data_IF_790214408917
#
_entry.id   IF_790214408917
#
_cell.length_a   1.000
_cell.length_b   1.000
_cell.length_c   1.000
_cell.angle_alpha   90.00
_cell.angle_beta   90.00
_cell.angle_gamma   90.00
#
_symmetry.space_group_name_H-M   'P 1'
#
loop_
_entity.id
_entity.type
_entity.pdbx_description
1 polymer ?
#
# COMPACT_ATOMS: atom_id res chain seq x y z
N UNK A 1 -10.39 10.21 27.06
CA UNK A 1 -10.58 9.17 26.09
C UNK A 1 -9.21 8.48 25.64
N UNK A 2 -8.71 7.70 26.39
CA UNK A 2 -7.59 7.06 25.78
C UNK A 2 -7.23 6.90 24.52
N UNK A 3 -6.30 7.72 23.90
CA UNK A 3 -5.90 7.47 22.59
C UNK A 3 -5.80 5.87 22.39
N UNK A 4 -5.86 5.76 21.51
CA UNK A 4 -6.01 3.74 21.13
C UNK A 4 -4.71 3.19 21.15
N UNK A 5 -4.40 2.67 21.50
CA UNK A 5 -2.63 1.83 21.64
C UNK A 5 -2.29 1.87 19.98
N UNK A 6 -3.22 1.47 19.19
CA UNK A 6 -3.29 1.72 17.82
C UNK A 6 -2.78 2.39 17.17
N UNK A 7 -2.64 3.95 17.13
CA UNK A 7 -2.32 5.43 17.23
C UNK A 7 -0.70 5.42 17.28
N UNK A 8 0.06 4.38 18.10
CA UNK A 8 1.36 4.06 17.82
C UNK A 8 2.11 3.88 16.69
N UNK A 9 0.92 3.05 16.08
CA UNK A 9 1.43 2.43 14.60
C UNK A 9 1.71 3.02 13.86
N UNK A 10 0.84 4.43 13.61
CA UNK A 10 1.21 5.64 12.90
C UNK A 10 1.99 6.78 13.31
N UNK A 11 3.30 6.41 12.34
CA UNK A 11 4.78 6.70 12.80
C UNK A 11 4.77 8.07 12.61
N UNK A 12 3.86 8.94 11.97
CA UNK A 12 3.58 10.59 11.62
C UNK A 12 2.30 10.90 12.93
N UNK A 13 1.59 10.30 13.65
CA UNK A 13 0.89 10.50 14.84
C UNK A 13 1.58 10.31 16.20
N UNK A 14 2.58 9.02 15.93
CA UNK A 14 3.23 8.61 17.62
C UNK A 14 3.79 9.55 18.83
N UNK A 15 3.97 10.61 17.87
CA UNK A 15 5.08 11.26 18.69
C UNK A 15 4.06 12.85 19.11
N UNK A 16 2.72 12.64 18.31
CA UNK A 16 1.99 14.03 18.96
C UNK A 16 1.13 13.55 20.76
N UNK A 17 1.04 14.22 21.52
CA UNK A 17 0.45 13.62 22.61
C UNK A 17 -1.38 13.47 22.51
N UNK A 18 -1.53 12.40 23.63
CA UNK A 18 -3.14 11.87 23.03
C UNK A 18 -3.85 13.50 23.51
N UNK A 19 -3.79 14.13 23.95
CA UNK A 19 -4.75 15.87 24.28
C UNK A 19 -4.64 16.40 23.11
N UNK A 20 -3.45 16.61 22.54
CA UNK A 20 -2.94 17.54 21.31
C UNK A 20 -3.89 17.17 20.13
N UNK A 21 -3.90 15.69 20.13
CA UNK A 21 -4.71 14.58 18.80
C UNK A 21 -6.16 15.27 18.80
N UNK A 22 -6.55 14.98 19.97
CA UNK A 22 -8.19 15.34 20.81
C UNK A 22 -8.81 16.59 20.30
N UNK A 23 -7.99 17.55 20.96
CA UNK A 23 -7.61 19.00 20.50
C UNK A 23 -7.85 19.44 19.25
N UNK A 24 -6.90 18.74 18.35
CA UNK A 24 -6.52 19.24 17.13
C UNK A 24 -7.18 18.49 15.45
N UNK A 25 -7.92 17.18 16.22
CA UNK A 25 -8.51 16.51 15.60
C UNK A 25 -10.08 15.94 16.50
N UNK A 26 -10.79 16.72 16.58
CA UNK A 26 -11.89 16.34 17.61
C UNK A 26 -12.96 15.18 17.10
N UNK A 27 -12.71 15.21 15.37
CA UNK A 27 -13.91 14.61 15.22
C UNK A 27 -13.00 13.32 14.32
N UNK A 28 -11.70 12.76 14.63
CA UNK A 28 -10.71 11.86 13.79
C UNK A 28 -11.18 11.06 14.61
N UNK A 29 -11.52 9.60 13.82
CA UNK A 29 -12.08 8.24 14.36
C UNK A 29 -11.55 7.28 13.75
N UNK A 30 -10.89 5.54 14.49
CA UNK A 30 -11.04 4.81 13.96
C UNK A 30 -12.05 3.81 13.34
N UNK A 31 -11.71 3.36 11.85
CA UNK A 31 -12.54 2.62 11.29
C UNK A 31 -12.09 1.09 10.70
N UNK A 32 -12.76 0.07 11.07
CA UNK A 32 -12.50 -0.69 10.66
C UNK A 32 -13.12 -1.47 8.96
N UNK A 33 -12.32 -1.60 8.06
CA UNK A 33 -13.24 -2.23 6.91
C UNK A 33 -12.20 -3.77 6.55
N UNK A 34 -13.46 -4.44 6.35
CA UNK A 34 -13.16 -6.06 6.15
C UNK A 34 -12.68 -6.03 4.62
N UNK A 35 -12.25 -6.96 4.40
CA UNK A 35 -11.56 -7.78 3.14
C UNK A 35 -12.37 -7.24 2.02
N UNK A 36 -11.57 -6.46 1.22
CA UNK A 36 -12.37 -5.55 -0.41
C UNK A 36 -13.65 -4.72 0.00
N UNK A 37 -13.22 -3.80 1.27
CA UNK A 37 -14.34 -3.10 1.46
C UNK A 37 -13.52 -2.17 0.85
N UNK A 38 -14.29 -0.57 0.16
CA UNK A 38 -13.57 0.68 0.03
C UNK A 38 -13.89 1.73 0.80
N UNK A 39 -12.50 2.26 0.84
CA UNK A 39 -12.68 3.43 1.86
C UNK A 39 -12.83 4.85 0.78
N UNK A 40 -12.67 5.15 -0.04
CA UNK A 40 -13.36 5.75 -1.03
C UNK A 40 -13.08 4.81 -2.63
N UNK A 41 -14.22 5.26 -3.69
CA UNK A 41 -13.74 5.00 -4.99
C UNK A 41 -13.51 6.26 -5.70
N UNK A 42 -12.97 6.11 -6.87
CA UNK A 42 -12.43 6.90 -7.98
C UNK A 42 -14.49 7.55 -8.53
N UNK A 43 -13.85 8.91 -8.39
CA UNK A 43 -14.68 9.56 -8.75
C UNK A 43 -16.07 10.31 -7.53
N UNK A 44 -15.63 9.48 -6.39
CA UNK A 44 -16.18 10.23 -4.91
C UNK A 44 -15.43 11.26 -4.27
N UNK A 45 -16.25 12.17 -3.78
CA UNK A 45 -15.74 13.13 -3.22
C UNK A 45 -15.63 12.94 -1.42
N UNK A 46 -14.48 12.97 -1.32
CA UNK A 46 -13.88 12.71 0.10
C UNK A 46 -12.83 13.79 0.71
N UNK A 47 -13.49 14.40 2.08
CA UNK A 47 -12.54 15.25 2.78
C UNK A 47 -11.42 14.91 3.82
N UNK A 48 -11.38 13.64 3.73
CA UNK A 48 -10.90 12.99 5.00
C UNK A 48 -9.26 12.77 4.42
N UNK A 49 -8.66 12.65 5.69
CA UNK A 49 -7.12 11.98 5.57
C UNK A 49 -7.20 10.62 5.78
N UNK A 50 -6.49 9.80 5.65
CA UNK A 50 -6.70 8.76 6.25
C UNK A 50 -4.95 8.26 6.38
N UNK A 51 -4.54 7.65 7.35
CA UNK A 51 -3.56 6.47 8.14
C UNK A 51 -3.83 5.18 8.44
N UNK A 52 -3.41 4.05 7.89
CA UNK A 52 -3.28 2.88 8.05
C UNK A 52 -2.74 2.29 9.12
N UNK A 53 -3.39 1.32 10.43
CA UNK A 53 -2.83 1.01 11.43
C UNK A 53 -2.84 -0.20 11.51
N UNK A 54 -3.54 -0.65 10.65
CA UNK A 54 -3.38 -2.08 10.65
C UNK A 54 -4.20 -2.74 9.43
N UNK A 55 -2.91 -3.85 8.68
CA UNK A 55 -3.69 -4.11 7.61
C UNK A 55 -2.44 -3.57 6.26
N UNK A 56 -3.61 -3.38 5.18
CA UNK A 56 -3.00 -3.18 3.48
C UNK A 56 -4.73 -2.44 2.73
N UNK A 57 -4.06 -1.34 2.24
CA UNK A 57 -5.18 -0.57 1.25
C UNK A 57 -4.33 -0.83 -0.05
N UNK A 58 -4.83 -1.23 -0.58
CA UNK A 58 -4.29 -1.00 -2.54
C UNK A 58 -5.18 0.41 -2.96
N UNK A 59 -4.17 1.20 -3.65
CA UNK A 59 -4.91 2.55 -4.19
C UNK A 59 -4.67 1.86 -5.81
N UNK A 60 -5.50 1.60 -6.48
CA UNK A 60 -6.09 1.53 -7.99
C UNK A 60 -6.78 2.66 -8.76
N UNK A 61 -6.23 3.07 -10.03
CA UNK A 61 -6.94 3.23 -11.07
C UNK A 61 -7.78 2.76 -12.46
N UNK A 62 -8.86 2.47 -12.19
CA UNK A 62 -9.40 1.58 -13.49
C UNK A 62 -9.66 2.97 -14.59
N UNK A 63 -8.83 2.50 -15.93
CA UNK A 63 -9.06 3.31 -17.44
C UNK A 63 -10.16 2.82 -17.40
N UNK A 64 -10.34 3.86 -18.88
CA UNK A 64 -11.54 4.09 -19.46
C UNK A 64 -12.02 2.30 -20.62
N UNK A 65 -11.29 1.74 -20.44
CA UNK A 65 -11.06 0.12 -21.28
C UNK A 65 -11.84 -1.17 -20.06
N UNK A 66 -11.76 -0.23 -18.56
CA UNK A 66 -11.78 -1.31 -17.59
C UNK A 66 -10.56 -1.77 -17.03
N UNK A 67 -9.80 -1.28 -17.60
CA UNK A 67 -8.42 -1.97 -17.17
C UNK A 67 -8.35 -1.60 -15.77
N UNK A 68 -7.54 -2.11 -15.03
CA UNK A 68 -7.19 -1.46 -13.33
C UNK A 68 -5.76 -1.85 -12.82
N UNK A 69 -5.22 -0.92 -13.08
CA UNK A 69 -3.86 -0.15 -12.69
C UNK A 69 -3.45 -0.44 -10.71
N UNK A 70 -2.55 -0.98 -10.21
CA UNK A 70 -2.50 -0.52 -8.83
C UNK A 70 -1.46 0.17 -8.39
N UNK A 71 -1.89 1.68 -8.10
CA UNK A 71 -0.63 2.55 -8.42
C UNK A 71 0.16 2.86 -7.08
N UNK A 72 0.21 2.01 -6.11
CA UNK A 72 0.55 2.30 -4.56
C UNK A 72 -0.45 0.59 -3.85
N UNK A 73 0.33 0.14 -2.99
CA UNK A 73 0.24 -0.49 -1.99
C UNK A 73 0.76 0.12 -0.20
N UNK A 74 -0.26 0.43 0.41
CA UNK A 74 -0.25 0.94 1.27
C UNK A 74 -0.24 0.31 2.79
N UNK A 75 0.68 0.04 3.32
CA UNK A 75 0.77 -0.42 4.97
C UNK A 75 0.72 0.28 5.89
N UNK A 76 0.87 -0.24 7.47
CA UNK A 76 0.37 0.12 8.76
C UNK A 76 1.87 1.47 8.76
N UNK A 77 0.79 2.70 9.26
CA UNK A 77 2.07 3.88 8.80
C UNK A 77 1.58 4.62 7.75
N UNK A 78 1.06 4.47 7.00
CA UNK A 78 1.35 5.66 5.77
C UNK A 78 -0.08 5.99 5.65
N UNK A 79 0.65 7.26 5.10
CA UNK A 79 -0.39 8.30 5.17
C UNK A 79 -1.31 8.56 3.20
N UNK A 80 -2.79 8.63 3.35
CA UNK A 80 -2.89 8.71 1.97
C UNK A 80 -4.37 9.49 2.18
N UNK A 81 -4.35 10.20 0.98
CA UNK A 81 -6.33 11.23 0.46
C UNK A 81 -5.66 11.82 -0.56
N UNK A 82 -7.20 11.71 -1.98
CA UNK A 82 -7.16 13.12 -2.54
C UNK A 82 -7.22 14.30 -1.90
N UNK A 83 -7.40 14.58 -0.82
CA UNK A 83 -8.03 15.76 -0.34
C UNK A 83 -6.56 16.45 -0.10
N UNK A 84 -5.45 15.42 0.15
CA UNK A 84 -4.08 16.37 0.44
C UNK A 84 -3.86 17.17 -0.80
N UNK A 85 -3.73 16.79 -2.04
CA UNK A 85 -3.15 17.64 -2.96
C UNK A 85 -4.51 19.03 -3.44
N UNK A 86 -5.68 18.88 -2.92
CA UNK A 86 -6.43 20.22 -2.62
C UNK A 86 -7.51 19.88 -3.92
N UNK A 87 -7.98 18.44 -3.87
CA UNK A 87 -8.81 17.60 -4.76
C UNK A 87 -9.58 17.23 -3.94
N UNK A 88 -11.10 17.72 -4.21
CA UNK A 88 -12.14 16.73 -3.69
C UNK A 88 -12.72 15.81 -4.12
N UNK A 89 -12.53 15.32 -5.31
CA UNK A 89 -12.54 14.13 -5.86
C UNK A 89 -11.71 13.12 -6.07
N UNK A 90 -11.81 12.00 -5.89
CA UNK A 90 -10.84 10.77 -6.26
C UNK A 90 -10.64 10.55 -7.14
N UNK A 91 -9.18 10.33 -7.74
CA UNK A 91 -9.00 9.99 -8.90
C UNK A 91 -8.52 8.93 -9.34
N UNK A 92 -8.61 7.75 -7.87
CA UNK A 92 -8.17 6.71 -8.17
C UNK A 92 -9.32 6.25 -6.78
N UNK A 93 -9.09 4.74 -6.35
CA UNK A 93 -10.04 4.07 -5.59
C UNK A 93 -8.90 3.40 -4.14
N UNK A 94 -9.65 3.50 -3.23
CA UNK A 94 -8.69 2.97 -1.90
C UNK A 94 -9.48 1.63 -1.58
N UNK A 95 -8.87 0.42 -1.39
CA UNK A 95 -9.74 -0.60 -1.22
C UNK A 95 -8.80 -1.36 -0.14
N UNK A 96 -9.48 -2.05 0.52
CA UNK A 96 -8.73 -3.15 2.02
C UNK A 96 -8.22 -4.33 1.36
N UNK A 97 -7.53 -4.64 1.59
CA UNK A 97 -6.77 -6.02 1.18
C UNK A 97 -6.53 -6.87 2.59
N UNK A 98 -7.25 -7.95 3.06
CA UNK A 98 -7.44 -8.13 4.23
C UNK A 98 -8.40 -7.23 5.06
N UNK A 99 -8.75 -8.09 6.49
CA UNK A 99 -9.27 -6.63 7.23
C UNK A 99 -8.00 -5.56 7.49
N UNK A 100 -8.77 -4.27 7.59
CA UNK A 100 -7.33 -3.28 7.59
C UNK A 100 -8.28 -2.20 8.51
N UNK A 101 -7.33 -1.68 9.30
CA UNK A 101 -7.72 -0.93 10.89
C UNK A 101 -7.02 0.65 10.05
N UNK A 102 -8.30 1.79 10.09
CA UNK A 102 -7.49 3.28 9.59
C UNK A 102 -7.33 4.15 10.38
N UNK A 103 -7.15 5.27 10.64
CA UNK A 103 -7.67 6.55 11.15
C UNK A 103 -7.65 7.13 10.06
N UNK A 104 -8.73 8.08 10.51
CA UNK A 104 -9.11 8.64 9.54
C UNK A 104 -9.60 10.42 10.23
N UNK A 105 -9.34 11.42 9.50
CA UNK A 105 -10.04 13.10 9.81
C UNK A 105 -10.13 13.54 9.13
N UNK A 106 -11.10 14.81 9.00
CA UNK A 106 -11.27 15.50 8.01
C UNK A 106 -10.18 16.67 7.49
N UNK A 107 -9.94 17.12 6.40
CA UNK A 107 -8.57 17.70 5.60
C UNK A 107 -8.19 18.81 6.96
N UNK A 108 -9.41 19.59 7.26
CA UNK A 108 -9.40 21.00 7.79
C UNK A 108 -8.64 20.83 9.50
N UNK A 109 -9.05 18.96 10.01
CA UNK A 109 -9.01 19.42 11.44
C UNK A 109 -6.96 18.62 11.16
N UNK A 110 -6.80 17.78 10.13
CA UNK A 110 -5.75 17.70 9.75
C UNK A 110 -4.67 18.75 9.42
N UNK A 111 -5.20 19.61 8.82
CA UNK A 111 -4.48 20.55 8.33
C UNK A 111 -3.94 21.77 9.77
N UNK A 112 -5.08 21.68 10.57
CA UNK A 112 -4.92 22.44 12.06
C UNK A 112 -3.38 21.18 13.29
N UNK A 113 -3.86 20.63 12.81
CA UNK A 113 -2.72 19.46 13.53
C UNK A 113 -1.48 19.43 13.01
N UNK A 114 -1.22 19.99 11.38
CA UNK A 114 0.04 20.26 10.92
C UNK A 114 0.34 20.98 10.81
N UNK A 115 -0.58 22.77 11.72
CA UNK A 115 0.05 23.61 11.68
C UNK A 115 0.65 23.85 13.17
N UNK A 116 -0.08 23.06 13.71
CA UNK A 116 0.21 23.16 15.83
C UNK A 116 1.33 22.67 16.02
N UNK A 117 1.99 21.80 14.67
CA UNK A 117 2.90 20.43 14.84
C UNK A 117 4.02 20.61 13.92
N UNK A 118 4.72 21.49 13.58
CA UNK A 118 5.37 21.36 12.86
C UNK A 118 6.51 20.80 12.50
N UNK A 119 6.89 19.67 13.43
CA UNK A 119 7.95 18.34 13.49
C UNK A 119 6.99 17.59 12.66
N UNK A 120 5.58 17.37 12.65
CA UNK A 120 4.98 16.51 12.25
C UNK A 120 4.44 16.46 10.35
N UNK A 121 4.16 17.93 10.74
CA UNK A 121 4.68 18.70 8.41
C UNK A 121 5.82 18.47 8.55
N UNK A 122 6.79 18.03 8.84
CA UNK A 122 8.15 17.85 8.38
C UNK A 122 7.96 16.17 7.75
N UNK A 123 7.65 15.32 8.72
CA UNK A 123 7.65 14.05 8.69
C UNK A 123 6.81 13.81 7.63
N UNK A 124 5.46 14.32 7.90
CA UNK A 124 4.69 14.35 6.70
C UNK A 124 5.28 14.61 5.28
N UNK A 125 5.52 15.54 5.36
CA UNK A 125 6.56 16.01 4.14
C UNK A 125 7.44 14.88 3.44
N UNK A 126 8.34 14.73 4.38
CA UNK A 126 9.44 13.72 4.67
C UNK A 126 8.97 12.28 3.85
N UNK A 127 7.75 12.27 4.68
CA UNK A 127 6.97 10.66 3.98
C UNK A 127 6.52 10.83 2.36
N UNK A 128 6.40 12.32 1.96
CA UNK A 128 5.28 12.13 0.62
C UNK A 128 6.81 12.12 -0.24
N UNK A 129 7.86 13.12 0.04
CA UNK A 129 9.30 12.75 -0.79
C UNK A 129 9.73 11.59 -0.92
N UNK A 130 9.93 10.64 0.38
CA UNK A 130 9.98 8.92 -0.23
C UNK A 130 9.34 8.29 -0.84
N UNK A 131 7.99 8.70 -0.82
CA UNK A 131 6.74 7.90 -1.49
C UNK A 131 6.66 8.86 -3.40
N UNK A 132 7.20 9.30 -3.59
CA UNK A 132 7.56 10.29 -4.59
C UNK A 132 8.67 9.61 -5.21
N UNK A 133 10.10 9.11 -4.56
CA UNK A 133 11.28 8.52 -5.45
C UNK A 133 10.60 6.98 -5.20
N UNK A 134 9.64 6.58 -4.99
CA UNK A 134 9.20 5.07 -4.52
C UNK A 134 8.81 5.31 -6.04
N UNK A 135 7.80 6.27 -6.83
CA UNK A 135 6.81 6.13 -7.33
C UNK A 135 7.57 6.43 -9.05
N UNK A 136 8.90 7.43 -8.74
CA UNK A 136 10.13 7.53 -9.81
C UNK A 136 10.59 6.36 -10.75
N UNK A 137 11.03 5.79 -9.30
CA UNK A 137 11.39 3.95 -9.46
C UNK A 137 10.95 3.19 -10.31
N UNK A 138 9.70 3.16 -10.08
CA UNK A 138 8.75 2.21 -10.56
C UNK A 138 8.31 2.64 -12.07
N UNK A 139 8.36 3.96 -12.37
CA UNK A 139 8.24 4.47 -13.27
C UNK A 139 9.50 4.37 -14.35
N UNK A 140 10.68 4.60 -13.58
CA UNK A 140 11.58 4.29 -14.33
C UNK A 140 11.80 2.46 -14.53
N UNK A 141 11.22 1.74 -14.12
CA UNK A 141 11.28 -0.09 -13.93
C UNK A 141 10.08 -0.40 -15.18
N UNK A 142 8.92 0.46 -15.40
CA UNK A 142 8.09 0.28 -16.12
C UNK A 142 8.58 0.58 -17.95
N UNK A 143 9.49 1.68 -17.81
CA UNK A 143 9.96 2.49 -19.29
C UNK A 143 11.11 1.31 -19.47
N UNK A 144 12.12 0.76 -18.25
CA UNK A 144 13.05 0.09 -19.01
C UNK A 144 13.47 -1.13 -18.51
N UNK A 145 12.59 -1.93 -17.82
CA UNK A 145 12.76 -2.87 -17.55
C UNK A 145 11.99 -4.42 -17.59
N UNK A 146 12.13 -5.61 -18.90
CA UNK A 146 11.76 -6.29 -18.82
C UNK A 146 10.47 -6.62 -17.85
N UNK A 147 9.54 -7.45 -18.13
CA UNK A 147 8.15 -7.91 -17.14
C UNK A 147 9.08 -8.93 -15.90
N UNK A 148 10.06 -9.83 -16.19
CA UNK A 148 10.39 -10.66 -15.58
C UNK A 148 11.77 -10.01 -14.27
N UNK A 149 12.02 -8.87 -14.72
CA UNK A 149 12.72 -8.14 -13.60
C UNK A 149 11.76 -7.37 -13.44
N UNK A 150 10.68 -6.67 -13.49
CA UNK A 150 9.96 -5.72 -12.65
C UNK A 150 8.87 -6.79 -11.74
N UNK A 151 8.55 -8.35 -12.05
CA UNK A 151 8.27 -9.35 -11.37
C UNK A 151 9.11 -9.40 -10.07
N UNK A 152 10.34 -9.76 -10.54
CA UNK A 152 11.52 -9.90 -9.42
C UNK A 152 11.55 -8.89 -8.09
N UNK A 153 11.46 -7.76 -8.73
CA UNK A 153 11.42 -6.54 -8.13
C UNK A 153 10.22 -6.14 -7.03
N UNK A 154 9.26 -6.35 -7.82
CA UNK A 154 8.00 -6.44 -6.88
C UNK A 154 8.10 -7.58 -5.80
N UNK A 155 8.40 -8.76 -5.78
CA UNK A 155 8.69 -9.75 -4.76
C UNK A 155 9.32 -9.64 -4.13
N UNK A 156 10.92 -8.85 -4.22
CA UNK A 156 11.55 -8.14 -3.35
C UNK A 156 11.16 -7.15 -2.74
N UNK A 157 10.25 -6.08 -2.99
CA UNK A 157 9.88 -5.08 -1.83
C UNK A 157 8.32 -5.53 -1.18
N UNK A 158 7.94 -6.19 -1.54
CA UNK A 158 6.55 -6.84 -0.80
C UNK A 158 7.73 -7.90 0.25
N UNK A 159 8.13 -8.40 -0.31
CA UNK A 159 8.62 -9.57 1.04
C UNK A 159 9.80 -8.75 2.15
N UNK A 160 10.06 -7.64 1.99
CA UNK A 160 11.10 -7.02 2.79
C UNK A 160 9.97 -5.99 3.91
N UNK A 161 8.74 -5.67 3.62
CA UNK A 161 7.48 -5.03 4.13
C UNK A 161 6.13 -5.80 4.83
N UNK A 162 5.99 -6.74 3.71
CA UNK A 162 4.51 -7.18 3.82
C UNK A 162 4.20 -8.76 4.19
N UNK A 163 5.35 -9.62 3.77
CA UNK A 163 5.42 -10.89 4.01
C UNK A 163 5.23 -11.26 5.58
N UNK A 164 4.24 -12.26 5.75
CA UNK A 164 4.33 -13.76 7.05
C UNK A 164 4.95 -14.75 6.92
N UNK A 165 5.57 -15.18 7.50
CA UNK A 165 5.73 -16.57 7.88
C UNK A 165 4.85 -17.46 6.80
N UNK A 166 5.33 -18.32 5.82
CA UNK A 166 4.79 -19.20 5.05
C UNK A 166 4.46 -20.59 5.98
N UNK A 167 3.24 -20.97 6.21
CA UNK A 167 2.81 -22.13 7.35
C UNK A 167 3.50 -23.22 6.90
N UNK A 168 3.75 -23.50 5.30
CA UNK A 168 4.32 -24.57 5.25
C UNK A 168 6.22 -24.64 5.38
N UNK A 169 6.60 -23.57 6.00
CA UNK A 169 7.89 -24.26 6.47
C UNK A 169 9.04 -23.43 6.01
N UNK A 170 8.42 -22.76 4.64
CA UNK A 170 9.59 -21.85 3.65
C UNK A 170 9.26 -20.53 3.38
N UNK A 171 9.46 -19.54 3.47
CA UNK A 171 9.90 -18.62 3.03
C UNK A 171 8.78 -17.58 3.42
N UNK A 172 8.19 -16.34 2.50
CA UNK A 172 7.60 -15.81 2.76
C UNK A 172 6.16 -15.62 2.32
N UNK A 173 4.90 -15.33 2.73
CA UNK A 173 3.66 -15.48 2.48
C UNK A 173 2.92 -14.14 2.20
N UNK A 174 2.69 -13.89 0.73
CA UNK A 174 2.05 -13.24 0.18
C UNK A 174 0.41 -13.36 -0.40
N UNK A 175 -0.56 -12.29 0.22
CA UNK A 175 -1.61 -12.44 0.00
C UNK A 175 -1.90 -11.58 -0.73
N UNK A 176 -1.44 -12.23 -2.36
CA UNK A 176 -2.37 -11.52 -3.38
C UNK A 176 -2.45 -12.43 -4.55
N UNK A 177 -3.46 -12.30 -5.21
CA UNK A 177 -3.86 -13.21 -6.56
C UNK A 177 -3.01 -12.71 -7.44
N UNK A 178 -2.82 -13.60 -8.85
CA UNK A 178 -2.02 -13.62 -9.82
C UNK A 178 -2.66 -11.90 -10.78
N UNK A 179 -4.07 -11.78 -10.74
CA UNK A 179 -4.34 -10.56 -11.46
C UNK A 179 -3.95 -9.55 -10.32
N UNK A 180 -3.92 -9.15 -9.31
CA UNK A 180 -3.25 -8.20 -8.61
C UNK A 180 -1.83 -7.78 -8.55
N UNK A 181 -1.32 -9.01 -8.60
CA UNK A 181 0.62 -8.76 -9.16
C UNK A 181 0.45 -8.45 -10.85
N UNK A 182 -0.27 -8.78 -11.44
CA UNK A 182 -0.31 -7.73 -12.64
C UNK A 182 -0.43 -6.89 -12.61
N UNK A 183 -1.51 -6.34 -11.84
CA UNK A 183 -1.91 -4.85 -11.55
C UNK A 183 -0.84 -4.43 -11.31
N UNK A 184 -0.17 -4.44 -10.12
CA UNK A 184 1.31 -4.05 -9.85
C UNK A 184 2.04 -4.24 -11.13
N UNK A 185 2.55 -5.17 -11.66
CA UNK A 185 3.52 -4.91 -12.21
C UNK A 185 3.27 -4.06 -13.42
N UNK A 186 2.09 -4.05 -14.28
CA UNK A 186 1.71 -3.32 -15.62
C UNK A 186 1.99 -4.29 -16.77
N UNK A 187 1.63 -5.61 -16.06
CA UNK A 187 1.59 -6.65 -17.34
C UNK A 187 0.27 -7.76 -17.05
N UNK A 188 -0.25 -8.28 -18.35
CA UNK A 188 -1.41 -9.25 -18.33
C UNK A 188 -1.24 -10.53 -17.38
N UNK A 189 -2.73 -10.90 -16.51
CA UNK A 189 -2.74 -12.07 -16.11
C UNK A 189 -1.98 -12.86 -16.41
N UNK A 190 -2.20 -13.41 -17.56
CA UNK A 190 -1.61 -14.67 -18.56
C UNK A 190 -0.30 -14.63 -19.03
N UNK A 191 0.64 -13.36 -19.01
CA UNK A 191 2.16 -12.95 -19.09
C UNK A 191 2.39 -13.47 -17.29
N UNK A 192 2.03 -13.00 -16.33
CA UNK A 192 2.33 -13.50 -14.93
C UNK A 192 2.04 -14.81 -14.62
N UNK A 193 0.73 -14.76 -15.15
CA UNK A 193 0.60 -16.49 -14.91
C UNK A 193 1.84 -17.53 -15.03
N UNK A 194 2.40 -17.69 -16.67
CA UNK A 194 3.23 -17.64 -17.35
C UNK A 194 4.83 -18.00 -16.27
N UNK A 195 5.31 -16.76 -16.35
CA UNK A 195 6.23 -16.36 -15.41
C UNK A 195 6.21 -16.76 -13.69
N UNK A 196 4.63 -17.09 -13.22
CA UNK A 196 5.00 -17.45 -11.58
C UNK A 196 5.18 -19.21 -12.25
N UNK A 197 4.41 -20.02 -13.22
CA UNK A 197 4.46 -21.40 -13.51
C UNK A 197 6.13 -21.63 -13.42
N UNK A 198 7.00 -20.93 -14.37
CA UNK A 198 8.28 -20.84 -15.09
C UNK A 198 9.12 -20.99 -13.01
N UNK A 199 8.52 -20.14 -12.50
CA UNK A 199 9.64 -19.94 -11.28
C UNK A 199 8.94 -21.11 -10.02
N UNK A 200 7.85 -21.55 -10.05
CA UNK A 200 6.90 -22.86 -9.58
C UNK A 200 8.04 -23.97 -10.09
N UNK A 201 7.88 -24.25 -11.02
CA UNK A 201 8.77 -25.30 -11.55
C UNK A 201 10.31 -25.26 -11.80
N UNK A 202 10.87 -24.41 -11.41
CA UNK A 202 12.18 -24.90 -10.66
C UNK A 202 11.87 -24.27 -9.01
N UNK A 203 11.28 -24.24 -8.52
CA UNK A 203 10.81 -24.61 -6.91
C UNK A 203 11.36 -23.54 -6.39
N UNK A 204 11.31 -22.30 -7.19
CA UNK A 204 11.41 -20.92 -6.52
C UNK A 204 10.41 -20.18 -5.26
N UNK A 205 9.06 -20.98 -6.16
CA UNK A 205 8.32 -20.36 -5.50
C UNK A 205 7.27 -21.12 -5.25
N UNK A 206 5.85 -21.21 -4.74
CA UNK A 206 4.79 -21.72 -4.56
C UNK A 206 3.67 -20.85 -4.61
N UNK A 207 2.74 -21.03 -4.96
CA UNK A 207 1.26 -20.38 -5.20
C UNK A 207 0.24 -21.28 -5.27
N UNK A 208 -1.33 -20.45 -5.11
CA UNK A 208 -2.52 -20.87 -5.40
C UNK A 208 -3.15 -19.74 -5.67
N UNK A 209 -4.61 -19.97 -5.65
CA UNK A 209 -5.72 -19.04 -6.30
C UNK A 209 -5.44 -17.50 -5.33
N UNK A 210 -5.35 -17.61 -4.06
CA UNK A 210 -5.55 -16.46 -2.64
C UNK A 210 -3.84 -16.01 -2.31
N UNK A 211 -2.87 -16.77 -2.86
CA UNK A 211 -1.26 -16.48 -2.14
C UNK A 211 -0.17 -17.12 -2.59
N UNK A 212 0.99 -16.09 -2.76
CA UNK A 212 2.35 -16.63 -3.50
C UNK A 212 3.35 -16.79 -2.23
N UNK A 213 3.35 -18.04 -2.16
CA UNK A 213 4.94 -18.67 -1.04
C UNK A 213 6.16 -18.46 -1.84
N UNK A 214 6.84 -17.34 -1.91
CA UNK A 214 8.49 -17.22 -1.97
C UNK A 214 8.86 -18.13 -1.25
N UNK A 215 9.60 -19.61 -1.77
CA UNK A 215 10.60 -20.49 -0.87
C UNK A 215 12.09 -19.85 -1.27
N UNK A 216 12.68 -19.28 -1.98
CA UNK A 216 14.00 -18.95 -2.58
C UNK A 216 13.82 -17.42 -3.09
N UNK A 217 14.37 -16.51 -2.27
CA UNK A 217 14.42 -14.81 -2.54
C UNK A 217 15.68 -15.03 -3.18
N UNK A 218 16.47 -15.33 -3.26
CA UNK A 218 17.99 -15.29 -3.25
C UNK A 218 18.02 -15.48 -5.06
N UNK A 219 17.32 -16.76 -5.69
CA UNK A 219 16.38 -17.23 -7.31
C UNK A 219 15.96 -15.77 -7.36
N UNK A 220 15.04 -15.31 -6.79
CA UNK A 220 14.35 -14.02 -7.29
C UNK A 220 15.17 -12.74 -7.73
N UNK A 221 16.13 -13.04 -7.05
CA UNK A 221 17.02 -11.52 -7.00
C UNK A 221 17.72 -11.91 -8.21
N UNK A 222 18.78 -13.15 -8.82
CA UNK A 222 19.32 -12.93 -9.80
C UNK A 222 18.37 -13.13 -11.23
N UNK A 223 17.40 -12.86 -10.96
CA UNK A 223 16.65 -12.42 -11.76
C UNK A 223 16.96 -11.12 -12.14
N UNK A 224 17.06 -10.29 -11.13
CA UNK A 224 16.94 -8.71 -11.30
C UNK A 224 18.06 -8.93 -12.00
N UNK A 225 19.57 -9.22 -12.05
CA UNK A 225 21.04 -8.99 -12.14
C UNK A 225 20.88 -9.45 -13.55
N UNK A 226 20.55 -10.33 -14.25
CA UNK A 226 20.20 -10.95 -15.01
C UNK A 226 19.52 -9.68 -16.94
#
# INVERSE_FOLDING_TARGET
MTVPTQLKTCRLLAGIPPSNLSRDCPTARIVTIPNGGSIYRQGESTKNVFCVLHGRVHISRVASDGATFITAAMGAGDLFSPALSGDTVADDTAKAKGAVSIWQSPIGEFRTLLLNHPAVAWDVASFLALRQRKTERRLESFALKRVEVRLAETFRELSGGFATRCEHGFGQHLRLTQQEFADLIGASRPVVSTLLNKLRDKGVLGYNRDYICVRKIEDIEKLVDS
#
